data_IF_259719932823
#
_entry.id   IF_259719932823
#
_cell.length_a   1.000
_cell.length_b   1.000
_cell.length_c   1.000
_cell.angle_alpha   90.00
_cell.angle_beta   90.00
_cell.angle_gamma   90.00
#
_symmetry.space_group_name_H-M   'P 1'
#
loop_
_entity.id
_entity.type
_entity.pdbx_description
1 polymer ?
#
# COMPACT_ATOMS: atom_id res chain seq x y z
N UNK A 1 27.79 -1.96 -33.20
CA UNK A 1 28.40 -1.31 -31.46
C UNK A 1 27.72 -1.80 -30.48
N UNK A 2 27.64 -2.85 -29.73
CA UNK A 2 26.75 -2.99 -28.65
C UNK A 2 26.78 -2.31 -27.66
N UNK A 3 25.84 -1.49 -27.19
CA UNK A 3 26.04 -0.67 -25.82
C UNK A 3 25.50 -1.26 -24.55
N UNK A 4 26.77 -1.93 -24.18
CA UNK A 4 26.77 -2.79 -22.56
C UNK A 4 26.07 -2.15 -21.00
N UNK A 5 24.91 -1.93 -20.77
CA UNK A 5 24.72 -1.70 -19.41
C UNK A 5 25.42 -1.58 -18.32
N UNK A 6 26.57 -2.14 -18.52
CA UNK A 6 27.46 -2.25 -17.36
C UNK A 6 28.52 -1.63 -17.03
N UNK A 7 28.44 -0.28 -17.89
CA UNK A 7 29.50 0.65 -18.12
C UNK A 7 29.77 1.54 -17.22
N UNK A 8 30.60 1.50 -15.98
CA UNK A 8 30.69 1.67 -15.37
C UNK A 8 30.36 1.61 -13.80
N UNK A 9 29.97 0.13 -13.22
CA UNK A 9 29.76 -0.40 -12.02
C UNK A 9 30.66 -0.64 -11.22
N UNK A 10 30.85 -0.91 -10.40
CA UNK A 10 32.01 -1.81 -9.66
C UNK A 10 32.08 -3.42 -9.81
N UNK A 11 32.84 -3.88 -9.73
CA UNK A 11 32.69 -5.27 -9.96
C UNK A 11 31.71 -6.21 -8.81
N UNK A 12 31.25 -6.80 -8.46
CA UNK A 12 29.84 -7.48 -7.16
C UNK A 12 31.57 -8.23 -7.24
N UNK A 13 31.71 -7.90 -5.58
CA UNK A 13 32.70 -8.56 -4.58
C UNK A 13 32.12 -9.70 -4.22
N UNK A 14 32.28 -11.18 -4.38
CA UNK A 14 31.57 -12.21 -3.93
C UNK A 14 31.72 -12.31 -2.41
N UNK A 15 30.79 -12.66 -1.56
CA UNK A 15 31.03 -12.91 -0.16
C UNK A 15 31.34 -14.07 -0.03
N UNK A 16 32.51 -14.36 0.91
CA UNK A 16 32.81 -15.78 1.18
C UNK A 16 32.07 -15.95 2.57
N UNK A 17 30.62 -15.79 2.67
CA UNK A 17 29.72 -16.54 4.00
C UNK A 17 29.81 -17.77 3.66
N UNK A 18 30.82 -18.37 5.04
CA UNK A 18 30.14 -19.20 5.03
C UNK A 18 28.62 -19.75 5.71
N UNK A 19 28.30 -21.11 5.65
CA UNK A 19 26.28 -21.58 5.72
C UNK A 19 27.25 -21.91 7.30
N UNK A 20 26.16 -21.38 8.33
CA UNK A 20 26.31 -21.87 9.52
C UNK A 20 26.01 -22.80 9.86
N UNK A 21 25.19 -23.55 9.15
CA UNK A 21 25.44 -25.21 9.21
C UNK A 21 24.90 -25.56 7.59
N UNK A 22 25.41 -27.37 7.45
CA UNK A 22 25.25 -27.24 6.05
C UNK A 22 23.80 -28.67 6.09
N UNK A 23 23.11 -28.81 4.82
CA UNK A 23 21.66 -29.09 4.74
C UNK A 23 22.39 -30.45 4.95
N UNK A 24 21.84 -31.37 5.55
CA UNK A 24 21.85 -33.23 5.97
C UNK A 24 20.93 -33.16 5.17
N UNK A 25 20.94 -34.41 4.44
CA UNK A 25 19.75 -35.06 3.39
C UNK A 25 19.37 -35.87 4.49
N UNK A 26 20.15 -36.58 5.33
CA UNK A 26 19.69 -37.60 6.79
C UNK A 26 19.63 -36.73 8.06
N UNK A 27 19.11 -35.69 7.98
CA UNK A 27 18.88 -35.20 8.83
C UNK A 27 17.38 -35.92 9.82
N UNK A 28 17.72 -37.14 10.52
CA UNK A 28 16.55 -38.23 10.73
C UNK A 28 15.57 -37.33 11.94
N UNK A 29 15.62 -35.78 12.21
CA UNK A 29 14.33 -35.24 13.04
C UNK A 29 13.44 -35.52 12.13
N UNK A 30 12.93 -36.59 11.59
CA UNK A 30 11.37 -36.61 11.31
C UNK A 30 10.92 -36.54 13.02
N UNK A 31 10.65 -35.54 12.89
CA UNK A 31 9.40 -35.46 14.40
C UNK A 31 8.20 -35.68 14.20
N UNK A 32 7.99 -37.08 14.24
CA UNK A 32 6.44 -37.28 14.13
C UNK A 32 5.56 -36.45 14.71
N UNK A 33 5.18 -35.34 14.53
CA UNK A 33 4.02 -34.79 15.03
C UNK A 33 2.59 -35.37 15.03
N UNK A 34 2.37 -36.22 16.33
CA UNK A 34 1.48 -36.24 16.82
C UNK A 34 0.82 -35.16 17.30
N UNK A 35 -0.81 -34.69 17.09
CA UNK A 35 -1.64 -33.72 17.67
C UNK A 35 -1.67 -33.75 19.06
N UNK A 36 -1.50 -32.99 19.72
CA UNK A 36 -1.54 -32.73 21.32
C UNK A 36 -1.72 -31.87 21.93
N UNK A 37 -2.76 -31.41 22.88
CA UNK A 37 -3.73 -30.60 23.05
C UNK A 37 -3.64 -28.99 22.85
N UNK A 38 -4.32 -27.78 22.85
CA UNK A 38 -4.80 -26.76 22.92
C UNK A 38 -3.92 -26.31 24.53
N UNK A 39 -3.36 -25.76 24.60
CA UNK A 39 -2.23 -25.24 25.93
C UNK A 39 -2.68 -23.85 26.16
N UNK A 40 -3.26 -23.57 27.02
CA UNK A 40 -3.92 -22.11 27.26
C UNK A 40 -2.83 -20.91 27.37
N UNK A 41 -3.41 -19.83 26.65
CA UNK A 41 -2.86 -18.49 26.57
C UNK A 41 -1.94 -17.83 27.94
N UNK A 42 -0.81 -18.21 27.99
CA UNK A 42 -0.34 -16.97 28.81
C UNK A 42 -0.75 -15.89 28.91
N UNK A 43 -1.12 -14.79 29.72
CA UNK A 43 -0.93 -13.35 29.47
C UNK A 43 -0.24 -13.20 30.42
N UNK A 44 1.13 -12.89 29.37
CA UNK A 44 2.24 -12.35 29.77
C UNK A 44 1.85 -10.59 29.23
N UNK A 45 1.40 -10.37 30.28
CA UNK A 45 1.09 -8.34 30.17
C UNK A 45 2.48 -7.54 29.39
N UNK A 46 2.45 -8.07 28.10
CA UNK A 46 3.33 -6.93 27.26
C UNK A 46 3.02 -5.61 27.48
N UNK A 47 3.42 -4.74 28.61
CA UNK A 47 3.80 -3.24 28.59
C UNK A 47 3.86 -2.94 27.57
N UNK A 48 2.86 -2.14 26.61
CA UNK A 48 2.85 -2.03 25.05
C UNK A 48 3.47 -0.48 25.72
N UNK A 49 5.03 -0.59 25.05
CA UNK A 49 6.67 0.53 24.91
C UNK A 49 5.92 0.85 23.56
N UNK A 50 4.95 2.06 23.69
CA UNK A 50 4.23 2.34 22.23
C UNK A 50 5.79 3.40 21.84
N UNK A 51 7.10 2.31 20.73
CA UNK A 51 8.03 2.96 20.37
C UNK A 51 6.78 3.77 18.90
N UNK A 52 6.53 4.78 18.96
CA UNK A 52 5.88 5.56 17.41
C UNK A 52 7.51 5.63 16.59
N UNK A 53 7.37 4.22 15.86
CA UNK A 53 8.47 4.11 14.62
C UNK A 53 7.80 5.49 14.62
N UNK A 54 9.04 6.53 14.63
CA UNK A 54 9.11 7.48 13.18
C UNK A 54 9.39 7.05 11.74
N UNK A 55 8.15 6.54 11.42
CA UNK A 55 8.05 5.92 9.68
C UNK A 55 7.97 7.45 9.21
N UNK A 56 8.76 7.52 7.98
CA UNK A 56 8.46 8.26 6.83
C UNK A 56 7.19 8.22 6.24
N UNK A 57 6.12 8.84 6.41
CA UNK A 57 5.02 8.74 5.86
C UNK A 57 5.39 8.49 4.02
N UNK A 58 5.07 7.91 3.72
CA UNK A 58 5.15 7.75 1.95
C UNK A 58 4.56 9.26 2.00
N UNK A 59 4.62 9.60 0.92
CA UNK A 59 4.32 10.88 0.73
C UNK A 59 2.73 10.84 -0.36
N UNK A 60 3.24 9.86 -1.31
CA UNK A 60 1.91 9.36 -2.14
C UNK A 60 0.42 9.23 -1.36
N UNK A 61 0.43 9.59 0.16
CA UNK A 61 -1.12 9.46 0.44
C UNK A 61 -1.06 10.84 1.55
N UNK A 62 -1.47 11.97 0.85
CA UNK A 62 -1.70 13.17 1.25
C UNK A 62 -2.94 13.35 2.52
N UNK A 63 -3.94 12.16 2.01
CA UNK A 63 -5.15 12.50 3.07
C UNK A 63 -6.16 11.29 2.80
N UNK A 64 -6.78 10.58 4.32
CA UNK A 64 -7.32 9.40 3.85
C UNK A 64 -9.12 10.15 4.12
N UNK A 65 -10.06 9.56 3.18
CA UNK A 65 -11.40 9.86 3.13
C UNK A 65 -12.00 9.11 3.42
N UNK A 66 -12.69 9.00 5.00
CA UNK A 66 -13.51 8.19 5.31
C UNK A 66 -15.17 8.12 4.66
N UNK A 67 -15.48 7.19 4.33
CA UNK A 67 -17.03 6.76 3.55
C UNK A 67 -17.83 5.92 4.33
N UNK A 68 -19.42 5.33 4.12
CA UNK A 68 -19.93 4.55 4.15
C UNK A 68 -19.75 3.41 3.69
N UNK A 69 -20.10 2.11 3.84
CA UNK A 69 -19.94 0.79 3.39
C UNK A 69 -20.59 0.52 2.13
N UNK A 70 -21.32 1.39 1.77
CA UNK A 70 -22.29 1.60 0.46
C UNK A 70 -21.45 2.20 -0.44
N UNK A 71 -21.15 3.33 -0.06
CA UNK A 71 -20.64 4.40 -0.89
C UNK A 71 -19.23 3.79 -1.79
N UNK A 72 -18.71 2.91 -0.77
CA UNK A 72 -17.35 1.91 -0.91
C UNK A 72 -17.19 0.94 -1.98
N UNK A 73 -18.76 0.53 -1.85
CA UNK A 73 -19.01 -0.56 -2.89
C UNK A 73 -19.36 -0.25 -4.67
N UNK A 74 -20.02 0.66 -4.55
CA UNK A 74 -20.42 1.37 -5.49
C UNK A 74 -19.45 2.27 -5.90
N UNK A 75 -18.17 2.74 -4.89
CA UNK A 75 -16.65 3.19 -6.38
C UNK A 75 -15.90 2.20 -6.17
N UNK A 76 -16.07 1.13 -5.38
CA UNK A 76 -15.41 -0.11 -6.33
C UNK A 76 -15.71 -1.12 -7.52
N UNK A 77 -17.09 -0.80 -7.89
CA UNK A 77 -17.75 -1.67 -8.79
C UNK A 77 -17.36 -0.13 -10.18
N UNK A 78 -17.39 1.18 -9.49
CA UNK A 78 -16.96 2.37 -10.74
C UNK A 78 -15.49 1.66 -11.33
N UNK A 79 -14.84 1.68 -10.53
CA UNK A 79 -13.27 1.56 -10.63
C UNK A 79 -12.93 -0.03 -11.33
N UNK A 80 -14.07 -1.10 -10.84
CA UNK A 80 -13.90 -2.32 -12.24
C UNK A 80 -14.32 -1.66 -13.43
N UNK A 81 -15.07 -0.98 -13.75
CA UNK A 81 -16.04 -0.41 -14.96
C UNK A 81 -14.94 0.06 -15.98
N UNK A 82 -14.78 1.38 -15.23
CA UNK A 82 -13.35 2.03 -15.82
C UNK A 82 -11.85 1.81 -15.62
N UNK A 83 -11.86 0.32 -15.15
CA UNK A 83 -10.50 -0.13 -15.53
C UNK A 83 -9.57 0.55 -14.54
N UNK A 84 -9.82 1.80 -13.53
CA UNK A 84 -8.95 2.90 -12.77
C UNK A 84 -8.08 1.83 -11.87
N UNK A 85 -6.90 2.39 -11.77
CA UNK A 85 -6.32 1.66 -10.60
C UNK A 85 -6.51 1.82 -9.27
N UNK A 86 -6.63 3.21 -9.23
CA UNK A 86 -6.55 4.28 -8.25
C UNK A 86 -8.50 4.91 -7.64
N UNK A 87 -8.91 4.49 -6.39
CA UNK A 87 -9.82 5.52 -5.94
C UNK A 87 -10.05 6.55 -6.72
N UNK A 88 -8.82 7.54 -6.40
CA UNK A 88 -8.65 9.40 -6.55
C UNK A 88 -9.27 9.51 -8.43
N UNK A 89 -8.99 8.54 -9.34
CA UNK A 89 -8.99 8.56 -10.82
C UNK A 89 -10.37 8.93 -10.76
N UNK A 90 -11.38 7.87 -9.85
CA UNK A 90 -12.91 7.50 -10.55
C UNK A 90 -13.62 9.12 -9.55
N UNK A 91 -13.04 9.55 -8.50
CA UNK A 91 -13.47 10.81 -7.59
C UNK A 91 -13.42 11.58 -8.27
N UNK A 92 -11.90 11.68 -9.26
CA UNK A 92 -11.71 13.29 -9.67
C UNK A 92 -12.89 13.44 -11.33
N UNK A 93 -13.18 11.98 -11.88
CA UNK A 93 -13.99 12.01 -12.89
C UNK A 93 -15.85 12.33 -12.75
N UNK A 94 -15.59 12.22 -11.24
CA UNK A 94 -17.04 11.93 -10.77
C UNK A 94 -17.49 13.46 -10.43
N UNK A 95 -16.54 14.17 -10.09
CA UNK A 95 -16.44 15.82 -9.54
C UNK A 95 -16.62 16.91 -10.94
N UNK A 96 -15.23 16.02 -11.90
CA UNK A 96 -15.56 16.65 -12.99
C UNK A 96 -17.16 16.28 -13.67
N UNK A 97 -17.48 15.15 -14.00
CA UNK A 97 -19.37 15.52 -14.36
C UNK A 97 -19.88 15.69 -13.49
N UNK A 98 -19.96 16.19 -12.47
CA UNK A 98 -20.89 16.89 -11.77
C UNK A 98 -20.59 18.37 -12.11
N UNK A 99 -19.26 19.00 -11.86
CA UNK A 99 -19.45 20.11 -12.63
C UNK A 99 -19.67 20.49 -13.90
N UNK A 100 -19.28 20.12 -14.80
CA UNK A 100 -20.13 20.49 -16.20
C UNK A 100 -21.65 19.89 -16.23
N UNK A 101 -22.02 18.69 -15.69
CA UNK A 101 -23.39 18.49 -16.05
C UNK A 101 -24.46 19.23 -15.13
N UNK A 102 -24.20 19.26 -14.02
CA UNK A 102 -25.13 19.39 -12.79
C UNK A 102 -25.07 21.17 -12.02
N UNK A 103 -23.80 21.85 -12.02
CA UNK A 103 -23.81 23.27 -11.54
C UNK A 103 -24.47 24.00 -12.71
N UNK A 104 -24.58 25.07 -11.91
CA UNK A 104 -25.25 25.93 -12.37
C UNK A 104 -24.10 27.04 -13.52
N UNK A 105 -23.99 27.82 -14.59
CA UNK A 105 -23.27 28.94 -14.61
C UNK A 105 -22.63 29.66 -13.23
N UNK A 106 -23.71 30.77 -12.44
CA UNK A 106 -22.81 31.14 -11.13
C UNK A 106 -22.14 30.01 -10.37
N UNK A 107 -22.62 28.62 -9.94
CA UNK A 107 -22.30 27.81 -8.98
C UNK A 107 -20.52 27.71 -9.55
N UNK A 108 -20.56 27.00 -11.05
CA UNK A 108 -19.07 27.08 -11.72
C UNK A 108 -18.41 27.99 -11.40
N UNK A 109 -18.71 29.17 -11.55
CA UNK A 109 -17.99 30.30 -11.02
C UNK A 109 -17.56 30.69 -9.94
N UNK A 110 -18.41 30.10 -8.78
CA UNK A 110 -18.06 30.14 -7.50
C UNK A 110 -17.20 29.04 -6.94
N UNK A 111 -17.30 27.76 -7.97
CA UNK A 111 -16.50 26.60 -7.94
C UNK A 111 -14.90 27.14 -7.59
N UNK A 112 -14.45 27.49 -9.29
CA UNK A 112 -13.62 27.76 -10.05
C UNK A 112 -12.41 28.58 -8.73
N UNK A 113 -13.80 29.85 -8.00
CA UNK A 113 -12.90 30.80 -7.27
C UNK A 113 -12.37 30.17 -5.89
N UNK A 114 -12.92 29.17 -5.71
CA UNK A 114 -12.60 28.44 -4.55
C UNK A 114 -11.78 27.39 -4.72
N UNK A 115 -11.00 26.70 -6.18
CA UNK A 115 -10.24 26.10 -6.16
C UNK A 115 -8.84 26.81 -7.32
N UNK A 116 -9.10 28.23 -7.49
CA UNK A 116 -8.00 28.52 -8.22
C UNK A 116 -7.03 29.39 -6.61
N UNK A 117 -6.22 28.70 -6.63
CA UNK A 117 -4.94 29.41 -5.72
C UNK A 117 -4.61 30.46 -5.79
N UNK A 118 -4.63 31.56 -5.86
CA UNK A 118 -4.12 33.03 -5.76
C UNK A 118 -4.44 33.19 -4.48
N UNK A 119 -3.21 32.57 -3.82
CA UNK A 119 -2.91 32.88 -2.49
C UNK A 119 -1.25 31.57 -2.33
#
# INVERSE_FOLDING_TARGET
MSNSVLKGMSPRVQGNIPAKEQFSLNDSREKKVAPKPQSTIKTDTIETKNKKSNKEKFVNQKSQIKISESIKTELAALKAINKTKFDYEVIELLIDSYVQNSLTSTQKRKFKALTSDDF
#
